data_IF_249516751911
#
_entry.id   IF_249516751911
#
_cell.length_a   1.000
_cell.length_b   1.000
_cell.length_c   1.000
_cell.angle_alpha   90.00
_cell.angle_beta   90.00
_cell.angle_gamma   90.00
#
_symmetry.space_group_name_H-M   'P 1'
#
loop_
_entity.id
_entity.type
_entity.pdbx_description
1 polymer ?
#
# COMPACT_ATOMS: atom_id res chain seq x y z
N UNK A 1 6.64 -17.32 -9.06
CA UNK A 1 6.56 -15.95 -9.31
C UNK A 1 5.52 -16.01 -8.36
N UNK A 2 5.62 -15.50 -7.28
CA UNK A 2 4.62 -15.11 -6.03
C UNK A 2 4.15 -13.82 -6.38
N UNK A 3 3.18 -14.14 -6.47
CA UNK A 3 1.44 -13.23 -7.08
C UNK A 3 1.23 -13.03 -5.56
N UNK A 4 1.50 -11.83 -4.57
CA UNK A 4 1.15 -11.16 -3.59
C UNK A 4 -0.60 -11.16 -3.53
N UNK A 5 -0.79 -11.76 -2.57
CA UNK A 5 -2.06 -11.54 -2.37
C UNK A 5 -3.09 -10.62 -1.93
N UNK A 6 -3.64 -9.55 -2.44
CA UNK A 6 -4.21 -8.13 -2.50
C UNK A 6 -5.57 -8.49 -1.12
N UNK A 7 -6.45 -9.65 -1.42
CA UNK A 7 -7.13 -10.01 -0.28
C UNK A 7 -6.53 -10.59 1.21
N UNK A 8 -5.42 -11.17 1.34
CA UNK A 8 -5.09 -11.77 2.18
C UNK A 8 -4.09 -10.14 2.68
N UNK A 9 -3.78 -9.33 2.11
CA UNK A 9 -3.36 -8.08 2.70
C UNK A 9 -4.03 -7.34 3.15
N UNK A 10 -5.50 -6.90 2.96
CA UNK A 10 -6.84 -6.63 3.33
C UNK A 10 -7.12 -7.12 4.28
N UNK A 11 -7.74 -8.58 4.37
CA UNK A 11 -8.16 -9.08 5.49
C UNK A 11 -7.10 -8.79 7.03
N UNK A 12 -5.83 -8.71 6.80
CA UNK A 12 -4.87 -9.00 7.54
C UNK A 12 -5.22 -7.28 8.33
N UNK A 13 -4.77 -6.48 7.64
CA UNK A 13 -5.32 -4.78 7.85
C UNK A 13 -6.94 -4.68 8.67
N UNK A 14 -7.85 -5.18 8.33
CA UNK A 14 -8.91 -5.28 9.01
C UNK A 14 -8.81 -5.93 10.37
N UNK A 15 -8.18 -7.01 10.25
CA UNK A 15 -7.75 -8.18 11.73
C UNK A 15 -7.03 -6.74 12.63
N UNK A 16 -6.40 -6.26 12.22
CA UNK A 16 -5.48 -5.12 12.74
C UNK A 16 -6.08 -4.27 13.13
N UNK A 17 -6.91 -3.32 12.70
CA UNK A 17 -7.93 -2.37 13.07
C UNK A 17 -8.90 -3.24 13.93
N UNK A 18 -9.28 -4.42 13.99
CA UNK A 18 -10.16 -4.67 15.15
C UNK A 18 -9.52 -4.72 16.48
N UNK A 19 -7.94 -5.08 16.38
CA UNK A 19 -7.66 -5.24 17.78
C UNK A 19 -6.57 -4.29 18.27
N UNK A 20 -6.88 -2.96 17.54
CA UNK A 20 -6.36 -1.67 18.03
C UNK A 20 -7.03 -0.78 17.78
N UNK A 21 -8.43 -0.24 18.53
CA UNK A 21 -9.57 0.58 18.29
C UNK A 21 -9.02 1.57 18.52
N UNK A 22 -8.12 1.72 19.82
CA UNK A 22 -7.69 3.13 20.28
C UNK A 22 -6.45 3.27 19.33
N UNK A 23 -5.70 2.70 18.42
CA UNK A 23 -4.63 2.93 17.26
C UNK A 23 -3.43 3.18 18.62
N UNK A 24 -2.99 2.43 18.83
CA UNK A 24 -1.94 2.97 20.12
C UNK A 24 -0.71 1.96 19.43
N UNK A 25 -1.25 1.36 18.25
CA UNK A 25 0.53 0.70 17.29
C UNK A 25 1.04 2.27 16.99
N UNK A 26 2.43 1.36 16.77
CA UNK A 26 3.28 2.99 15.58
C UNK A 26 2.52 3.14 14.26
N UNK A 27 2.16 3.80 14.24
CA UNK A 27 1.68 4.82 12.62
C UNK A 27 0.21 4.09 12.73
N UNK A 28 -0.78 3.77 13.46
CA UNK A 28 -1.74 3.17 13.23
C UNK A 28 -3.10 4.33 13.36
N UNK A 29 -2.13 5.98 14.63
CA UNK A 29 -3.12 7.13 14.31
C UNK A 29 -2.31 8.27 13.41
N UNK A 30 -1.75 7.82 12.19
CA UNK A 30 -1.62 8.42 11.16
C UNK A 30 -2.05 7.74 10.15
N UNK A 31 -2.04 6.41 9.75
CA UNK A 31 -2.30 6.00 8.78
C UNK A 31 -3.85 4.91 8.72
N UNK A 32 -4.42 4.68 10.22
CA UNK A 32 -5.28 4.43 10.59
C UNK A 32 -6.07 3.21 9.98
N UNK A 33 -5.12 2.19 9.98
CA UNK A 33 -5.21 0.85 9.03
C UNK A 33 -5.94 0.72 7.69
N UNK A 34 -6.06 2.37 6.63
CA UNK A 34 -6.59 2.80 5.67
C UNK A 34 -5.28 2.49 4.75
N UNK A 35 -5.68 1.28 3.59
CA UNK A 35 -4.97 1.70 2.52
C UNK A 35 -5.01 2.47 1.73
N UNK A 36 -3.97 2.72 1.04
CA UNK A 36 -4.02 4.47 0.29
C UNK A 36 -5.04 3.50 -0.98
N UNK A 37 -5.62 4.96 -2.37
CA UNK A 37 -6.48 4.42 -3.28
C UNK A 37 -5.25 4.00 -4.32
N UNK A 38 -5.72 2.67 -5.36
CA UNK A 38 -5.16 2.53 -5.96
C UNK A 38 -4.79 3.45 -7.14
N UNK A 39 -3.22 3.64 -7.40
CA UNK A 39 -2.74 4.33 -8.25
C UNK A 39 -2.44 4.20 -9.64
N UNK A 40 -3.30 5.26 -10.63
CA UNK A 40 -3.29 4.95 -12.01
C UNK A 40 -1.65 4.54 -12.73
N UNK A 41 -1.50 4.04 -13.54
CA UNK A 41 -0.26 3.76 -14.12
C UNK A 41 0.60 5.41 -14.64
N UNK A 42 -0.29 5.84 -15.15
CA UNK A 42 0.40 7.00 -15.24
C UNK A 42 0.75 8.29 -13.88
N UNK A 43 0.30 7.94 -12.77
CA UNK A 43 1.01 8.29 -11.60
C UNK A 43 2.47 7.18 -11.40
N UNK A 44 2.17 6.62 -11.47
CA UNK A 44 3.30 5.66 -11.01
C UNK A 44 4.51 5.71 -12.05
N UNK A 45 4.18 6.44 -13.32
CA UNK A 45 5.29 6.26 -14.16
C UNK A 45 5.60 7.97 -14.05
N UNK A 46 5.08 8.78 -13.29
CA UNK A 46 5.23 10.27 -12.84
C UNK A 46 5.70 10.10 -11.62
N UNK A 47 6.15 9.40 -11.06
CA UNK A 47 6.71 9.06 -9.51
C UNK A 47 8.28 8.48 -10.45
N UNK A 48 8.16 7.83 -10.70
CA UNK A 48 9.20 7.07 -11.46
C UNK A 48 10.16 8.39 -12.53
N UNK A 49 9.74 8.67 -13.05
CA UNK A 49 10.68 10.04 -13.87
C UNK A 49 10.63 10.92 -12.88
N UNK A 50 10.21 11.52 -11.86
CA UNK A 50 10.50 12.34 -11.07
C UNK A 50 11.54 12.06 -9.59
N UNK A 51 11.89 11.03 -9.89
CA UNK A 51 12.87 10.59 -9.05
C UNK A 51 13.95 9.17 -9.36
N UNK A 52 13.68 9.56 -11.12
CA UNK A 52 15.17 9.10 -12.08
C UNK A 52 15.33 7.58 -11.61
N UNK A 53 14.01 6.77 -11.03
CA UNK A 53 14.03 5.14 -11.09
C UNK A 53 13.18 4.66 -11.71
N UNK A 54 13.14 3.34 -11.86
CA UNK A 54 12.69 2.39 -12.34
C UNK A 54 12.10 1.29 -11.21
N UNK A 55 11.04 1.24 -10.96
CA UNK A 55 10.44 0.07 -10.18
C UNK A 55 10.19 -1.15 -10.79
N UNK A 56 10.59 -2.05 -9.97
CA UNK A 56 10.77 -3.42 -10.35
C UNK A 56 9.32 -3.73 -10.81
N UNK A 57 9.28 -4.81 -11.82
CA UNK A 57 7.10 -4.60 -12.24
C UNK A 57 6.55 -6.01 -11.08
N UNK A 58 7.33 -6.35 -10.66
CA UNK A 58 6.51 -7.28 -9.03
C UNK A 58 5.80 -5.60 -8.21
N UNK A 59 7.28 -4.85 -7.88
CA UNK A 59 6.92 -3.66 -6.81
C UNK A 59 5.71 -3.07 -7.24
N UNK A 60 5.46 -2.58 -8.76
CA UNK A 60 5.28 -1.10 -8.95
C UNK A 60 3.14 -1.88 -9.14
N UNK A 61 2.75 -3.40 -9.05
CA UNK A 61 2.11 -4.11 -8.50
C UNK A 61 1.29 -3.74 -7.93
N UNK A 62 2.49 -3.65 -6.55
CA UNK A 62 1.94 -3.34 -4.95
C UNK A 62 1.81 -1.85 -5.04
N UNK A 63 2.48 -0.63 -5.84
CA UNK A 63 2.15 0.27 -5.18
C UNK A 63 1.36 1.21 -6.17
N UNK A 64 0.63 0.03 -7.11
CA UNK A 64 -0.34 0.35 -8.83
C UNK A 64 -1.69 0.14 -7.07
N UNK A 65 -1.93 -1.07 -6.12
CA UNK A 65 -2.64 -1.43 -5.87
C UNK A 65 -3.24 -1.29 -4.37
N UNK A 66 -2.10 -0.67 -3.42
CA UNK A 66 -1.72 -0.27 -1.72
C UNK A 66 -1.31 1.45 -1.82
N UNK A 67 -1.25 1.93 -2.71
CA UNK A 67 -0.76 3.66 -2.81
C UNK A 67 -0.01 3.58 -1.90
N UNK A 68 0.67 5.31 -2.29
CA UNK A 68 1.64 5.50 -1.13
C UNK A 68 0.46 6.60 0.02
N UNK A 69 0.80 6.73 0.96
CA UNK A 69 0.43 7.53 2.12
C UNK A 69 1.29 8.67 2.20
#
# INVERSE_FOLDING_TARGET
>A
MESWDEGAVRARIREMAARDPERERFGADTHRYELAPRLAEAEIRAFEESHGIELPMEYRSVVAEVGRH
#
